data_IF_158819138031
#
_entry.id   IF_158819138031
#
_cell.length_a   1.000
_cell.length_b   1.000
_cell.length_c   1.000
_cell.angle_alpha   90.00
_cell.angle_beta   90.00
_cell.angle_gamma   90.00
#
_symmetry.space_group_name_H-M   'P 1'
#
loop_
_entity.id
_entity.type
_entity.pdbx_description
1 polymer ?
#
# COMPACT_ATOMS: atom_id res chain seq x y z
N UNK A 1 -37.07 8.52 -31.33
CA UNK A 1 -37.74 8.71 -29.97
C UNK A 1 -37.92 10.37 -30.25
N UNK A 2 -39.10 10.95 -29.83
CA UNK A 2 -39.51 12.14 -29.87
C UNK A 2 -38.84 12.64 -28.51
N UNK A 3 -38.16 14.11 -29.14
CA UNK A 3 -37.31 15.00 -28.38
C UNK A 3 -38.15 15.08 -26.80
N UNK A 4 -39.40 14.88 -26.36
CA UNK A 4 -40.04 15.46 -25.47
C UNK A 4 -39.82 13.78 -24.78
N UNK A 5 -40.36 12.43 -24.93
CA UNK A 5 -39.59 11.14 -24.15
C UNK A 5 -38.27 11.37 -23.67
N UNK A 6 -37.50 12.37 -24.88
CA UNK A 6 -35.83 12.00 -24.19
C UNK A 6 -35.98 12.74 -23.16
N UNK A 7 -36.53 14.03 -23.25
CA UNK A 7 -36.19 14.95 -22.15
C UNK A 7 -36.94 14.25 -20.99
N UNK A 8 -38.24 13.85 -21.18
CA UNK A 8 -38.67 13.00 -19.85
C UNK A 8 -37.90 12.21 -19.13
N UNK A 9 -37.40 11.48 -19.68
CA UNK A 9 -36.83 10.09 -19.23
C UNK A 9 -35.49 10.84 -18.51
N UNK A 10 -34.92 11.83 -19.10
CA UNK A 10 -33.60 12.60 -18.51
C UNK A 10 -34.09 12.79 -17.16
N UNK A 11 -35.33 13.63 -16.52
CA UNK A 11 -35.85 14.63 -15.65
C UNK A 11 -35.87 13.74 -14.94
N UNK A 12 -36.56 12.17 -15.42
CA UNK A 12 -36.83 10.91 -14.12
C UNK A 12 -35.61 10.27 -13.62
N UNK A 13 -34.31 10.61 -14.64
CA UNK A 13 -33.03 10.06 -14.48
C UNK A 13 -32.36 10.82 -13.01
N UNK A 14 -32.39 12.04 -13.28
CA UNK A 14 -32.34 13.33 -12.16
C UNK A 14 -33.11 13.15 -10.87
N UNK A 15 -34.09 13.26 -11.36
CA UNK A 15 -35.10 13.09 -10.10
C UNK A 15 -34.83 11.83 -9.47
N UNK A 16 -34.54 10.76 -9.87
CA UNK A 16 -34.17 9.21 -9.10
C UNK A 16 -32.99 9.35 -8.08
N UNK A 17 -31.45 9.99 -8.67
CA UNK A 17 -30.30 10.25 -8.59
C UNK A 17 -30.57 11.30 -6.98
N UNK A 18 -31.37 12.47 -7.52
CA UNK A 18 -31.71 13.60 -6.15
C UNK A 18 -32.39 13.01 -4.94
N UNK A 19 -33.25 12.44 -5.25
CA UNK A 19 -33.68 11.44 -4.60
C UNK A 19 -32.84 10.48 -3.43
N UNK A 20 -31.69 9.45 -4.03
CA UNK A 20 -31.10 9.04 -3.42
C UNK A 20 -29.90 9.73 -2.78
N UNK A 21 -29.36 10.66 -3.35
CA UNK A 21 -28.66 11.46 -2.75
C UNK A 21 -29.32 12.36 -1.42
N UNK A 22 -30.59 12.50 -1.23
CA UNK A 22 -31.07 13.37 -0.42
C UNK A 22 -30.89 12.24 0.88
N UNK A 23 -31.72 10.77 0.55
CA UNK A 23 -31.57 9.49 1.52
C UNK A 23 -30.43 9.24 2.08
N UNK A 24 -28.66 9.20 0.99
CA UNK A 24 -27.61 9.23 1.39
C UNK A 24 -27.91 10.11 2.68
N UNK A 25 -27.85 11.14 2.14
CA UNK A 25 -27.35 12.60 3.62
C UNK A 25 -28.08 12.51 4.73
N UNK A 26 -29.54 11.78 4.42
CA UNK A 26 -30.78 11.50 5.84
C UNK A 26 -30.03 10.29 6.34
N UNK A 27 -29.76 9.39 5.80
CA UNK A 27 -29.18 8.22 6.60
C UNK A 27 -27.68 8.34 7.06
N UNK A 28 -26.78 9.56 7.00
CA UNK A 28 -25.25 9.54 6.97
C UNK A 28 -24.61 8.44 6.46
N UNK A 29 -24.91 8.35 5.42
CA UNK A 29 -24.22 6.99 4.29
C UNK A 29 -23.80 7.62 3.49
N UNK A 30 -23.35 8.84 3.38
CA UNK A 30 -22.57 9.59 1.95
C UNK A 30 -21.15 8.39 1.67
N UNK A 31 -21.59 8.53 0.38
CA UNK A 31 -20.34 7.34 0.01
C UNK A 31 -19.75 7.64 -1.68
N UNK A 32 -18.85 6.74 -2.09
CA UNK A 32 -18.25 7.47 -3.69
C UNK A 32 -19.14 7.32 -4.28
N UNK A 33 -20.19 6.60 -4.27
CA UNK A 33 -21.67 6.48 -5.28
C UNK A 33 -22.60 7.46 -5.43
N UNK A 34 -22.64 8.23 -4.15
CA UNK A 34 -23.19 9.35 -3.96
C UNK A 34 -22.46 10.62 -4.41
N UNK A 35 -21.03 10.62 -4.45
CA UNK A 35 -20.22 11.61 -5.36
C UNK A 35 -20.54 11.23 -6.80
N UNK A 36 -20.52 10.31 -7.76
CA UNK A 36 -20.82 9.74 -8.50
C UNK A 36 -21.79 10.64 -9.40
N UNK A 37 -23.09 10.17 -8.11
CA UNK A 37 -24.73 10.90 -8.34
C UNK A 37 -24.68 12.19 -8.73
N UNK A 38 -24.11 12.86 -7.33
CA UNK A 38 -24.03 14.33 -7.49
C UNK A 38 -23.55 15.16 -8.91
N UNK A 39 -22.29 14.60 -9.24
CA UNK A 39 -21.55 14.73 -10.46
C UNK A 39 -22.00 14.94 -11.94
N UNK A 40 -22.72 13.31 -11.62
CA UNK A 40 -23.99 13.25 -13.03
C UNK A 40 -25.00 14.20 -12.87
N UNK A 41 -25.47 14.20 -12.12
CA UNK A 41 -26.66 15.59 -11.57
C UNK A 41 -26.15 16.82 -12.10
N UNK A 42 -24.94 17.21 -11.66
CA UNK A 42 -24.16 18.61 -11.85
C UNK A 42 -23.57 18.94 -13.41
N UNK A 43 -23.24 17.90 -13.91
CA UNK A 43 -22.94 17.56 -15.46
C UNK A 43 -24.14 17.40 -16.36
N UNK A 44 -24.87 16.73 -15.98
CA UNK A 44 -26.51 17.17 -16.68
C UNK A 44 -27.07 18.18 -17.20
N UNK A 45 -26.94 18.65 -16.10
CA UNK A 45 -27.96 20.14 -15.68
C UNK A 45 -27.15 21.22 -15.95
N UNK A 46 -25.91 21.13 -16.36
CA UNK A 46 -24.90 22.04 -17.03
C UNK A 46 -24.82 21.69 -18.13
N UNK A 47 -25.35 20.49 -18.93
CA UNK A 47 -24.79 20.01 -20.02
C UNK A 47 -26.24 20.30 -21.22
N UNK A 48 -26.65 19.04 -21.83
CA UNK A 48 -27.66 19.36 -22.72
C UNK A 48 -28.36 19.14 -22.58
N UNK A 49 -28.90 18.68 -20.99
CA UNK A 49 -30.47 18.67 -20.95
C UNK A 49 -30.92 20.49 -20.65
N UNK A 50 -30.36 21.27 -20.37
CA UNK A 50 -30.26 22.46 -20.02
C UNK A 50 -30.62 23.19 -20.89
N UNK A 51 -29.70 22.80 -22.05
CA UNK A 51 -29.92 23.42 -23.43
C UNK A 51 -31.24 22.68 -24.37
N UNK A 52 -31.74 21.66 -23.85
CA UNK A 52 -32.79 20.90 -24.39
C UNK A 52 -34.45 22.02 -23.54
N UNK A 53 -33.99 22.28 -22.40
CA UNK A 53 -35.14 22.90 -21.57
C UNK A 53 -35.34 23.53 -22.10
N UNK A 54 -34.15 24.89 -22.46
CA UNK A 54 -34.53 26.14 -23.54
C UNK A 54 -35.06 26.17 -24.19
N UNK A 55 -34.90 25.02 -25.00
CA UNK A 55 -35.38 25.08 -26.26
C UNK A 55 -36.84 24.90 -26.00
N UNK A 56 -37.44 24.03 -25.15
CA UNK A 56 -38.46 23.85 -24.65
C UNK A 56 -39.20 25.29 -24.20
N UNK A 57 -39.01 25.65 -23.24
CA UNK A 57 -39.40 27.13 -23.05
C UNK A 57 -39.51 28.02 -24.34
N UNK A 58 -38.16 28.29 -25.37
CA UNK A 58 -38.80 29.05 -26.15
C UNK A 58 -39.92 28.37 -26.94
N UNK A 59 -40.10 26.99 -27.19
CA UNK A 59 -41.04 26.85 -27.97
C UNK A 59 -42.66 26.90 -27.75
N UNK A 60 -42.95 27.19 -25.94
CA UNK A 60 -44.33 27.53 -25.12
C UNK A 60 -44.67 28.71 -25.74
N UNK A 61 -43.47 29.73 -26.07
CA UNK A 61 -44.35 30.97 -25.90
C UNK A 61 -44.34 30.95 -27.72
N UNK A 62 -44.02 30.42 -28.46
CA UNK A 62 -44.15 30.32 -29.92
C UNK A 62 -45.06 29.93 -30.81
N UNK A 63 -45.46 30.85 -31.53
CA UNK A 63 -46.91 31.02 -32.06
C UNK A 63 -46.70 30.31 -33.55
N UNK A 64 -47.63 29.49 -34.41
CA UNK A 64 -47.71 29.08 -35.80
C UNK A 64 -48.01 30.58 -36.84
N UNK A 65 -46.81 30.40 -37.43
CA UNK A 65 -46.92 31.83 -38.56
C UNK A 65 -48.50 31.72 -39.37
N UNK A 66 -48.38 30.79 -39.60
CA UNK A 66 -49.49 29.94 -40.62
C UNK A 66 -50.98 30.58 -39.71
N UNK A 67 -51.03 29.89 -38.41
CA UNK A 67 -52.68 29.76 -38.12
C UNK A 67 -53.03 30.71 -36.93
N UNK A 68 -51.49 31.13 -36.31
CA UNK A 68 -51.48 32.50 -35.32
C UNK A 68 -51.90 31.94 -34.00
N UNK A 69 -51.88 30.42 -33.82
CA UNK A 69 -52.47 29.12 -32.75
C UNK A 69 -50.79 29.32 -31.84
N UNK A 70 -50.53 28.95 -30.66
CA UNK A 70 -49.76 28.04 -30.02
C UNK A 70 -49.53 27.07 -30.47
N UNK A 71 -48.22 27.18 -30.75
CA UNK A 71 -47.19 25.43 -30.83
C UNK A 71 -47.59 24.51 -31.30
N UNK A 72 -47.72 24.64 -29.13
CA UNK A 72 -48.28 23.45 -28.94
C UNK A 72 -49.81 23.84 -28.15
N UNK A 73 -50.33 22.69 -28.82
CA UNK A 73 -51.79 22.23 -28.13
C UNK A 73 -52.11 22.24 -26.57
N UNK A 74 -53.33 23.15 -25.89
CA UNK A 74 -53.27 23.05 -24.80
C UNK A 74 -52.67 21.64 -23.79
N UNK A 75 -52.95 20.46 -23.87
CA UNK A 75 -52.55 19.16 -23.51
C UNK A 75 -50.77 18.91 -23.38
N UNK A 76 -50.64 19.61 -24.48
CA UNK A 76 -48.79 19.27 -24.88
C UNK A 76 -47.99 20.50 -24.09
N UNK A 77 -48.67 21.75 -23.64
CA UNK A 77 -47.91 22.87 -23.32
C UNK A 77 -48.23 22.69 -22.02
N UNK A 78 -49.49 21.78 -20.97
CA UNK A 78 -49.68 21.40 -19.90
C UNK A 78 -48.28 20.63 -19.28
N UNK A 79 -48.04 19.75 -20.28
CA UNK A 79 -46.60 18.69 -20.36
C UNK A 79 -45.81 18.76 -20.17
N UNK A 80 -45.10 20.33 -21.18
CA UNK A 80 -44.23 20.71 -21.09
C UNK A 80 -43.44 21.66 -20.20
N UNK A 81 -44.75 21.98 -19.72
CA UNK A 81 -44.76 23.21 -18.40
C UNK A 81 -43.95 22.58 -17.10
N UNK A 82 -44.88 21.12 -16.92
CA UNK A 82 -45.25 20.36 -15.96
C UNK A 82 -42.94 19.74 -16.22
N UNK A 83 -42.84 18.66 -16.98
CA UNK A 83 -41.71 18.65 -17.22
C UNK A 83 -40.30 19.89 -16.92
N UNK A 84 -40.42 21.25 -17.32
CA UNK A 84 -39.89 22.33 -17.44
C UNK A 84 -39.92 22.62 -15.30
N UNK A 85 -41.18 22.41 -15.41
CA UNK A 85 -40.90 22.58 -13.54
C UNK A 85 -40.72 21.41 -12.40
N UNK A 86 -40.59 20.55 -12.66
CA UNK A 86 -39.56 19.19 -12.35
C UNK A 86 -37.97 19.53 -12.33
N UNK A 87 -37.51 19.77 -13.63
CA UNK A 87 -36.38 20.19 -14.04
C UNK A 87 -35.73 20.98 -13.12
N UNK A 88 -36.85 22.05 -12.69
CA UNK A 88 -36.35 23.63 -12.44
C UNK A 88 -36.30 23.32 -10.55
N UNK A 89 -36.89 22.57 -10.32
CA UNK A 89 -37.34 21.71 -8.95
C UNK A 89 -36.23 21.23 -8.28
N UNK A 90 -35.48 20.61 -9.60
CA UNK A 90 -34.11 19.59 -9.09
C UNK A 90 -32.85 20.65 -9.39
N UNK A 91 -32.96 21.67 -10.14
CA UNK A 91 -32.02 22.53 -10.19
C UNK A 91 -31.83 23.57 -9.48
N UNK A 92 -32.67 23.60 -8.90
CA UNK A 92 -32.61 24.62 -7.45
C UNK A 92 -32.18 23.77 -6.71
N UNK A 93 -32.90 22.91 -5.86
CA UNK A 93 -32.30 21.88 -4.73
C UNK A 93 -30.71 21.62 -4.54
N UNK A 94 -30.44 22.12 -5.81
CA UNK A 94 -29.06 21.80 -5.74
C UNK A 94 -27.79 22.90 -6.46
N UNK A 95 -28.69 24.14 -6.20
CA UNK A 95 -27.46 25.44 -6.55
C UNK A 95 -26.83 25.42 -5.12
N UNK A 96 -25.95 26.81 -5.44
CA UNK A 96 -24.62 26.93 -4.81
C UNK A 96 -24.90 26.78 -3.19
N UNK A 97 -26.13 27.76 -2.23
CA UNK A 97 -26.15 28.04 -1.52
C UNK A 97 -27.00 27.02 -0.95
N UNK A 98 -27.39 25.86 -1.45
CA UNK A 98 -28.47 24.98 -0.53
C UNK A 98 -28.19 24.39 0.39
N UNK A 99 -28.80 24.06 1.39
CA UNK A 99 -28.24 23.12 2.55
C UNK A 99 -28.02 21.54 2.11
N UNK A 100 -28.57 21.19 0.76
CA UNK A 100 -27.78 20.07 0.54
C UNK A 100 -26.84 19.82 -0.24
N UNK A 101 -26.53 20.89 -1.11
CA UNK A 101 -25.37 20.40 -1.70
C UNK A 101 -24.27 21.08 -0.87
N UNK A 102 -24.39 22.16 0.69
CA UNK A 102 -23.18 22.18 1.51
C UNK A 102 -22.99 21.10 2.18
N UNK A 103 -23.95 20.10 2.47
CA UNK A 103 -23.96 18.79 3.25
C UNK A 103 -23.19 17.87 2.22
N UNK A 104 -23.72 17.66 1.46
CA UNK A 104 -22.94 17.03 0.67
C UNK A 104 -21.50 17.02 0.43
N UNK A 105 -21.08 18.62 0.03
CA UNK A 105 -19.59 18.73 -0.47
C UNK A 105 -18.99 18.59 1.00
N UNK A 106 -19.17 19.18 2.06
CA UNK A 106 -18.63 18.84 3.25
C UNK A 106 -18.56 17.49 3.88
N UNK A 107 -19.55 16.01 3.80
CA UNK A 107 -19.33 15.34 3.76
C UNK A 107 -18.42 14.62 2.79
N UNK A 108 -18.48 14.92 1.49
CA UNK A 108 -17.62 14.18 0.39
C UNK A 108 -15.82 14.33 0.94
N UNK A 109 -15.83 16.18 0.80
CA UNK A 109 -14.32 16.65 1.71
C UNK A 109 -14.07 15.60 2.71
N UNK A 110 -14.71 15.02 3.92
CA UNK A 110 -13.96 14.55 5.17
C UNK A 110 -14.26 13.47 4.80
N UNK A 111 -14.71 12.35 4.11
CA UNK A 111 -14.37 11.46 3.61
C UNK A 111 -13.33 11.30 2.77
N UNK A 112 -13.04 12.06 1.61
CA UNK A 112 -11.63 12.21 0.73
C UNK A 112 -10.61 12.41 1.47
N UNK A 113 -10.92 13.19 3.21
CA UNK A 113 -9.64 13.63 3.85
C UNK A 113 -9.43 12.42 4.71
N UNK A 114 -10.60 11.60 4.95
CA UNK A 114 -10.43 10.48 5.91
C UNK A 114 -9.78 9.33 4.96
N UNK A 115 -9.65 9.07 4.32
CA UNK A 115 -9.18 8.07 3.09
C UNK A 115 -7.16 8.69 2.91
N UNK A 116 -7.51 9.73 2.83
CA UNK A 116 -5.88 10.27 2.34
C UNK A 116 -5.42 10.34 3.64
N UNK A 117 -5.81 10.08 4.71
CA UNK A 117 -5.30 10.17 6.37
C UNK A 117 -4.65 8.67 6.69
N UNK A 118 -5.90 7.66 5.93
CA UNK A 118 -5.88 6.35 6.62
C UNK A 118 -4.85 5.76 5.60
N UNK A 119 -4.47 6.09 3.93
CA UNK A 119 -3.42 5.96 3.23
C UNK A 119 -2.30 6.02 3.87
N UNK A 120 -1.93 7.40 4.05
CA UNK A 120 -1.02 8.06 4.75
C UNK A 120 -0.54 6.64 5.57
N UNK A 121 -1.27 6.64 6.86
CA UNK A 121 -0.56 5.73 7.79
C UNK A 121 -0.56 3.96 7.41
N UNK A 122 -1.12 3.43 6.40
CA UNK A 122 -0.69 2.44 6.14
C UNK A 122 0.70 2.71 5.47
N UNK A 123 1.03 3.50 4.88
CA UNK A 123 2.35 3.70 3.90
C UNK A 123 3.24 3.58 5.09
N UNK A 124 2.61 4.66 6.37
CA UNK A 124 4.24 4.69 7.34
C UNK A 124 4.19 3.75 8.17
N UNK A 125 3.21 2.79 8.33
CA UNK A 125 3.21 1.56 8.96
C UNK A 125 3.87 0.54 7.87
N UNK A 126 4.00 0.39 6.53
CA UNK A 126 4.60 -0.23 5.70
C UNK A 126 5.90 -0.35 5.72
N UNK A 127 6.15 0.77 5.69
CA UNK A 127 7.61 2.02 5.61
C UNK A 127 8.34 1.14 7.31
N UNK A 128 7.41 1.30 8.21
CA UNK A 128 8.04 1.25 9.75
C UNK A 128 8.56 -0.20 9.69
N UNK A 129 7.64 -1.26 9.06
CA UNK A 129 7.69 -2.97 9.10
C UNK A 129 9.06 -2.75 8.23
N UNK A 130 9.20 -2.97 7.20
CA UNK A 130 10.86 -2.73 6.38
C UNK A 130 11.57 -2.41 6.85
N UNK A 131 11.22 -1.44 7.29
CA UNK A 131 12.80 -0.53 8.30
C UNK A 131 13.20 -1.53 9.01
N UNK A 132 12.03 -1.99 10.27
CA UNK A 132 12.45 -2.87 10.82
C UNK A 132 13.10 -4.65 10.40
N UNK A 133 12.54 -4.46 9.23
CA UNK A 133 13.06 -6.03 9.10
C UNK A 133 14.70 -6.17 8.31
N UNK A 134 14.68 -4.83 7.53
CA UNK A 134 16.33 -4.63 7.25
C UNK A 134 17.24 -4.76 8.54
N UNK A 135 16.35 -3.93 9.41
CA UNK A 135 17.40 -3.55 10.90
C UNK A 135 17.71 -5.28 11.27
N UNK A 136 16.54 -5.91 11.12
CA UNK A 136 16.49 -7.37 11.65
C UNK A 136 17.50 -8.19 11.06
N UNK A 137 17.44 -8.02 9.52
CA UNK A 137 18.66 -9.03 8.58
C UNK A 137 19.94 -8.40 8.73
N UNK A 138 20.19 -6.94 9.12
CA UNK A 138 21.52 -6.74 9.28
C UNK A 138 22.14 -7.17 10.31
N UNK A 139 21.40 -7.28 11.65
CA UNK A 139 21.71 -7.76 13.30
C UNK A 139 21.81 -9.42 12.80
N UNK A 140 21.50 -10.05 12.31
CA UNK A 140 21.54 -11.65 12.07
C UNK A 140 22.83 -11.85 11.00
N UNK A 141 22.76 -10.56 10.02
CA UNK A 141 24.25 -11.10 9.43
C UNK A 141 25.31 -10.79 10.13
N UNK A 142 25.58 -9.43 10.97
CA UNK A 142 26.44 -9.19 11.84
C UNK A 142 26.74 -10.89 12.90
N UNK A 143 25.56 -10.83 13.56
CA UNK A 143 26.03 -12.38 14.64
C UNK A 143 26.15 -13.58 13.81
N UNK A 144 26.36 -13.17 12.29
CA UNK A 144 26.88 -14.85 11.52
C UNK A 144 28.58 -14.53 11.52
N UNK A 145 27.88 -12.59 10.93
CA UNK A 145 29.83 -12.74 10.92
C UNK A 145 31.11 -13.04 11.94
N UNK A 146 30.18 -12.73 13.34
CA UNK A 146 30.82 -12.44 14.52
C UNK A 146 31.12 -14.37 14.96
N UNK A 147 30.16 -14.75 14.68
CA UNK A 147 30.58 -16.50 14.59
C UNK A 147 31.44 -17.29 13.92
N UNK A 148 31.75 -16.90 12.93
CA UNK A 148 32.57 -17.06 11.85
C UNK A 148 34.01 -17.01 12.44
N UNK A 149 33.81 -15.53 12.94
CA UNK A 149 35.19 -15.05 13.41
C UNK A 149 35.65 -15.70 14.54
N UNK A 150 34.48 -15.54 15.44
CA UNK A 150 34.82 -16.95 16.69
C UNK A 150 35.67 -18.32 16.40
N UNK A 151 34.51 -18.64 15.25
CA UNK A 151 34.88 -20.56 14.65
C UNK A 151 36.71 -20.39 14.13
N UNK A 152 37.25 -19.55 13.41
CA UNK A 152 38.35 -19.20 12.60
C UNK A 152 39.24 -19.15 14.23
N UNK A 153 38.50 -17.99 14.95
CA UNK A 153 39.68 -17.75 16.20
C UNK A 153 40.28 -19.39 16.89
N UNK A 154 39.11 -20.15 17.07
CA UNK A 154 38.57 -21.55 17.80
C UNK A 154 39.88 -22.43 17.35
N UNK A 155 39.81 -22.08 15.89
CA UNK A 155 40.24 -23.13 14.49
C UNK A 155 42.19 -22.94 15.10
N UNK A 156 42.29 -21.61 14.92
CA UNK A 156 43.37 -21.15 15.00
C UNK A 156 43.90 -21.87 16.56
N UNK A 157 43.29 -21.25 17.65
CA UNK A 157 43.85 -22.19 18.73
C UNK A 157 43.94 -23.33 18.95
N UNK A 158 43.41 -24.08 18.54
CA UNK A 158 43.18 -25.71 18.23
C UNK A 158 44.42 -26.25 17.71
N UNK A 159 44.43 -25.49 16.60
CA UNK A 159 46.06 -25.86 16.06
C UNK A 159 47.27 -25.42 16.54
N UNK A 160 47.29 -24.45 17.38
CA UNK A 160 48.68 -24.20 18.27
C UNK A 160 48.95 -25.04 19.09
N UNK A 161 47.51 -25.37 20.38
CA UNK A 161 47.57 -26.07 20.84
C UNK A 161 48.18 -27.65 20.33
N UNK A 162 47.65 -27.99 19.39
CA UNK A 162 48.30 -29.72 18.61
C UNK A 162 49.42 -29.21 18.75
N UNK A 163 49.65 -28.18 17.88
CA UNK A 163 51.12 -28.33 17.53
C UNK A 163 52.19 -28.10 18.95
N UNK A 164 51.92 -27.26 19.50
CA UNK A 164 52.54 -27.45 20.74
C UNK A 164 52.73 -29.04 21.52
N UNK A 165 51.81 -29.61 21.70
CA UNK A 165 51.31 -31.05 22.19
C UNK A 165 52.59 -32.24 20.94
N UNK A 166 52.28 -32.21 19.75
CA UNK A 166 53.67 -32.55 18.67
C UNK A 166 54.61 -32.57 19.19
N UNK A 167 55.17 -30.75 19.42
CA UNK A 167 56.75 -30.39 19.86
C UNK A 167 56.75 -31.33 21.27
N UNK A 168 55.82 -31.10 22.20
CA UNK A 168 56.48 -31.54 23.72
C UNK A 168 56.89 -32.84 23.08
N UNK A 169 55.95 -33.86 22.66
CA UNK A 169 56.42 -35.27 22.54
C UNK A 169 57.03 -35.49 21.57
N UNK A 170 57.64 -34.54 20.56
CA UNK A 170 59.08 -34.80 20.04
C UNK A 170 60.11 -34.71 21.30
N UNK A 171 60.26 -33.56 22.08
CA UNK A 171 61.02 -33.03 22.83
C UNK A 171 60.95 -34.64 23.55
N UNK A 172 60.43 -34.90 24.32
CA UNK A 172 60.28 -35.89 24.71
C UNK A 172 60.83 -37.46 24.18
N UNK A 173 60.20 -37.48 23.09
CA UNK A 173 61.22 -38.65 22.26
C UNK A 173 62.52 -38.58 22.23
N UNK A 174 63.08 -37.14 21.75
CA UNK A 174 64.37 -36.93 21.62
C UNK A 174 65.30 -37.28 22.57
N UNK A 175 64.87 -36.82 23.81
CA UNK A 175 65.27 -37.03 25.29
C UNK A 175 65.19 -38.96 25.71
N UNK A 176 64.46 -39.43 25.49
CA UNK A 176 64.46 -40.84 25.44
C UNK A 176 65.31 -41.42 24.25
N UNK A 177 65.61 -41.12 23.45
CA UNK A 177 67.06 -41.33 22.29
C UNK A 177 68.06 -41.37 23.07
N UNK A 178 68.38 -39.56 23.49
CA UNK A 178 69.71 -39.92 24.42
C UNK A 178 69.87 -40.09 25.18
N UNK A 179 68.99 -40.60 26.16
CA UNK A 179 69.50 -41.32 27.50
C UNK A 179 69.45 -42.29 26.46
N UNK A 180 68.68 -43.45 25.70
CA UNK A 180 69.56 -44.91 25.51
C UNK A 180 71.09 -44.96 24.72
N UNK A 181 71.02 -43.52 24.14
CA UNK A 181 72.78 -43.52 23.41
C UNK A 181 73.94 -43.41 24.90
N UNK A 182 73.22 -42.86 26.05
CA UNK A 182 73.89 -42.69 27.57
C UNK A 182 73.93 -44.13 28.10
N UNK A 183 73.00 -44.79 27.94
CA UNK A 183 72.75 -45.60 28.63
C UNK A 183 73.54 -47.10 27.77
N UNK A 184 73.80 -46.83 26.40
CA UNK A 184 74.66 -47.93 25.71
C UNK A 184 76.57 -47.68 25.78
N UNK A 185 76.61 -46.44 25.56
CA UNK A 185 77.71 -45.97 26.21
C UNK A 185 78.55 -46.24 27.24
N UNK A 186 77.60 -46.14 28.78
CA UNK A 186 78.15 -46.47 30.12
C UNK A 186 77.87 -47.89 29.84
N UNK A 187 77.36 -48.74 29.32
CA UNK A 187 77.06 -50.27 29.36
C UNK A 187 78.73 -50.56 28.30
N UNK A 188 79.10 -49.97 27.02
CA UNK A 188 80.14 -50.50 26.11
C UNK A 188 81.38 -49.79 27.35
N UNK A 189 81.30 -48.42 27.99
CA UNK A 189 82.69 -48.30 28.67
C UNK A 189 82.48 -50.05 30.14
N UNK A 190 81.68 -50.04 30.63
CA UNK A 190 81.44 -50.80 31.65
C UNK A 190 81.86 -52.11 31.53
N UNK A 191 81.96 -53.00 29.64
CA UNK A 191 82.33 -54.18 28.96
C UNK A 191 83.85 -53.71 29.11
N UNK A 192 84.62 -52.29 27.99
CA UNK A 192 85.70 -52.50 28.04
C UNK A 192 86.30 -52.01 29.44
N UNK A 193 85.84 -51.74 30.56
CA UNK A 193 87.03 -51.72 31.83
C UNK A 193 86.83 -53.45 32.21
N UNK A 194 85.67 -54.44 32.01
CA UNK A 194 85.63 -55.67 32.77
C UNK A 194 86.48 -56.71 31.66
N UNK A 195 87.01 -56.01 30.21
CA UNK A 195 87.44 -56.75 29.27
C UNK A 195 89.12 -56.41 29.50
N UNK A 196 89.28 -55.28 29.89
CA UNK A 196 90.56 -54.41 30.34
C UNK A 196 91.48 -55.42 31.61
N UNK A 197 89.94 -55.86 32.81
CA UNK A 197 90.79 -56.61 34.18
C UNK A 197 90.48 -57.77 34.03
N UNK A 198 90.21 -58.37 32.51
CA UNK A 198 89.96 -60.20 32.26
C UNK A 198 91.50 -60.21 31.48
N UNK A 199 92.51 -59.64 30.57
CA UNK A 199 93.35 -59.73 30.52
C UNK A 199 94.16 -59.27 31.20
N UNK A 200 94.56 -58.94 32.49
CA UNK A 200 96.09 -58.72 33.45
C UNK A 200 96.09 -60.06 34.52
#
# INVERSE_FOLDING_TARGET
MSEFRQATAHVEDLEARLAQLQQSVADDIVSESSEESFRFIMTTINGDVDAMMEKFRARCSMVDPITNQPRFGPKMLAKVQDLLHRYDNVRLTLEEDTPLRLQLQTKLSQITEQHATRQQAKEKREKAVNEAQQVAELAKEQEKQRLVQEAEESEVEQQREEQERIQALAVAAQKKREQRVQMRAEQEHQRQLESRSASA
#
